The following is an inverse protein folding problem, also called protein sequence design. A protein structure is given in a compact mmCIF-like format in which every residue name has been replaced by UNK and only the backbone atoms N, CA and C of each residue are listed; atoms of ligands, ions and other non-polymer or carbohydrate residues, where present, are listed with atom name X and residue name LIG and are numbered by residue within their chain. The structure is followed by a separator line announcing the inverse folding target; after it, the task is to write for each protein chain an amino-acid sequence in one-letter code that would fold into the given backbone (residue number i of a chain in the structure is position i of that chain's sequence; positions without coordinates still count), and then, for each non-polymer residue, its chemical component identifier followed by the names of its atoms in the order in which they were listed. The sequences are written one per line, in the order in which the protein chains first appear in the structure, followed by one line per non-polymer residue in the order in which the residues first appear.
data_IF_736829210501
#
_entry.id   IF_736829210501
#
_cell.length_a   1.000
_cell.length_b   1.000
_cell.length_c   1.000
_cell.angle_alpha   90.00
_cell.angle_beta   90.00
_cell.angle_gamma   90.00
#
_symmetry.space_group_name_H-M   'P 1'
#
loop_
_entity.id
_entity.type
_entity.pdbx_description
1 polymer ?
#
# COMPACT_ATOMS: atom_id res chain seq x y z
N UNK A 1 -4.00 16.38 -5.32
CA UNK A 1 -3.46 15.81 -4.09
C UNK A 1 -3.76 14.50 -3.30
N UNK A 2 -3.53 13.16 -3.83
CA UNK A 2 -3.80 12.24 -3.17
C UNK A 2 -3.46 12.28 -1.61
N UNK A 3 -4.23 12.18 -0.40
CA UNK A 3 -3.60 11.81 0.98
C UNK A 3 -3.19 10.63 1.14
N UNK A 4 -2.35 10.74 1.96
CA UNK A 4 -1.97 9.61 2.79
C UNK A 4 -2.55 8.63 3.47
N UNK A 5 -3.71 9.00 3.85
CA UNK A 5 -4.77 8.73 4.25
C UNK A 5 -5.80 7.58 3.71
N UNK A 6 -5.60 7.80 2.32
CA UNK A 6 -6.50 7.52 1.19
C UNK A 6 -5.84 6.23 0.59
N UNK A 7 -4.15 6.02 1.23
CA UNK A 7 -3.38 4.47 0.64
C UNK A 7 -3.79 3.73 1.76
N UNK A 8 -4.91 3.46 2.56
CA UNK A 8 -5.17 2.43 3.49
C UNK A 8 -6.52 1.70 2.68
N UNK A 9 -6.80 0.60 2.59
CA UNK A 9 -7.68 -0.26 2.36
C UNK A 9 -8.00 -0.11 0.78
N UNK A 10 -6.33 0.22 0.44
CA UNK A 10 -6.89 0.36 -1.61
C UNK A 10 -6.44 -1.18 -2.36
N UNK A 11 -7.19 -1.47 -2.90
CA UNK A 11 -6.77 -3.12 -3.73
C UNK A 11 -5.76 -2.47 -4.62
N UNK A 12 -5.43 -4.05 -4.31
CA UNK A 12 -3.33 -4.24 -5.17
C UNK A 12 -3.98 -5.16 -5.86
N UNK A 13 -3.87 -4.36 -7.36
CA UNK A 13 -4.18 -5.20 -8.15
C UNK A 13 -2.77 -5.75 -9.40
N UNK A 14 -2.53 -7.39 -9.64
CA UNK A 14 -1.95 -7.68 -10.35
C UNK A 14 -2.76 -8.37 -11.57
N UNK A 15 -1.99 -8.25 -13.34
CA UNK A 15 -2.58 -8.83 -13.94
C UNK A 15 -4.12 -8.98 -14.14
N UNK A 16 -4.64 -7.73 -13.90
CA UNK A 16 -6.23 -7.35 -13.61
C UNK A 16 -6.97 -8.35 -12.67
N UNK A 17 -6.03 -9.09 -11.99
CA UNK A 17 -6.19 -9.98 -10.13
C UNK A 17 -6.41 -9.01 -9.87
N UNK A 18 -7.28 -8.89 -8.42
CA UNK A 18 -7.49 -8.15 -6.55
C UNK A 18 -6.24 -9.24 -6.32
N UNK A 19 -5.37 -8.93 -5.66
CA UNK A 19 -4.45 -9.95 -4.58
C UNK A 19 -4.27 -9.92 -3.67
N UNK A 20 -5.09 -8.30 -3.19
CA UNK A 20 -4.86 -7.96 -1.82
C UNK A 20 -5.63 -7.02 -1.33
N UNK A 21 -5.22 -6.47 0.12
CA UNK A 21 -5.36 -4.82 0.36
C UNK A 21 -3.99 -3.78 0.55
N UNK A 22 -3.93 -2.72 0.67
CA UNK A 22 -2.94 -2.18 1.55
C UNK A 22 -3.47 -1.69 2.52
N UNK A 23 -2.66 -2.59 4.03
CA UNK A 23 -2.86 -2.25 5.16
C UNK A 23 -2.24 -1.42 5.77
N UNK A 24 -0.64 -1.04 5.26
CA UNK A 24 -0.01 -0.23 6.12
C UNK A 24 1.06 0.40 5.55
N UNK A 25 2.37 1.38 5.43
CA UNK A 25 3.28 1.16 4.68
C UNK A 25 4.51 1.15 5.73
N UNK A 26 5.83 1.48 4.75
CA UNK A 26 6.96 1.64 5.89
C UNK A 26 7.68 2.84 5.09
N UNK A 27 7.80 3.62 6.00
CA UNK A 27 8.47 5.12 6.00
C UNK A 27 10.10 5.28 6.19
N UNK A 28 10.75 5.41 5.07
CA UNK A 28 12.45 5.32 5.79
C UNK A 28 12.42 6.61 6.13
N UNK A 29 12.78 6.73 7.80
CA UNK A 29 12.39 7.86 8.17
C UNK A 29 13.74 9.15 7.93
N UNK A 30 14.83 8.72 7.30
CA UNK A 30 16.09 9.57 7.17
C UNK A 30 15.90 10.50 5.74
N UNK A 31 15.27 9.52 5.19
CA UNK A 31 14.70 10.44 3.56
C UNK A 31 13.61 10.92 3.49
N UNK A 32 12.83 10.57 4.84
CA UNK A 32 11.02 10.48 4.45
C UNK A 32 10.66 10.54 3.23
N UNK A 33 10.74 8.85 2.76
CA UNK A 33 9.89 8.30 1.64
C UNK A 33 9.43 6.94 2.12
N UNK A 34 8.23 6.75 1.51
CA UNK A 34 7.62 5.13 1.69
C UNK A 34 8.55 4.17 0.76
N UNK A 35 8.91 3.22 1.27
CA UNK A 35 9.86 2.34 0.37
C UNK A 35 9.19 0.92 0.55
N UNK A 36 8.26 0.54 1.37
CA UNK A 36 7.42 -0.65 0.52
C UNK A 36 5.87 -0.19 1.24
N UNK A 37 5.09 -1.01 0.49
CA UNK A 37 3.51 -1.59 0.90
C UNK A 37 3.32 -2.71 2.15
N UNK A 38 2.53 -2.68 2.72
CA UNK A 38 2.24 -3.63 3.66
C UNK A 38 0.87 -4.51 3.29
N UNK A 39 0.92 -5.05 2.43
CA UNK A 39 -0.19 -5.56 1.65
C UNK A 39 -1.09 -7.52 2.26
N UNK A 40 -2.00 -7.12 2.90
CA UNK A 40 -2.75 -8.22 2.82
C UNK A 40 -3.09 -9.27 2.21
N UNK A 41 -3.20 -10.36 1.35
CA UNK A 41 -2.84 -11.15 0.61
C UNK A 41 -4.58 -11.53 0.61
N UNK A 42 -5.24 -11.82 -0.39
CA UNK A 42 -6.63 -12.39 -0.50
C UNK A 42 -6.22 -13.69 -0.90
N UNK A 43 -6.59 -14.85 -0.11
CA UNK A 43 -6.61 -16.37 -0.71
C UNK A 43 -7.44 -16.69 -1.33
#
# INVERSE_FOLDING_TARGET
MSKFSELKYKDVIVDNQKIGEVRDVIIDTDEWKVTHLIVDLTK
#
